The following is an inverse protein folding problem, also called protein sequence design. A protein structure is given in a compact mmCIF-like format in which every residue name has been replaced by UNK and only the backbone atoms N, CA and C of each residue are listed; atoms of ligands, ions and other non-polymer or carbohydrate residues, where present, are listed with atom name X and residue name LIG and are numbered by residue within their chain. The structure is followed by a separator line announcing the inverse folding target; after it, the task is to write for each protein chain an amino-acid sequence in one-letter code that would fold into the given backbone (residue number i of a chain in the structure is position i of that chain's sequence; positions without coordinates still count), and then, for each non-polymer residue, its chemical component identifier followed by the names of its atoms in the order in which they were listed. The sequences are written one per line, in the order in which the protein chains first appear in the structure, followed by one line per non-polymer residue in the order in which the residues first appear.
data_IF_397303844979
#
_entry.id   IF_397303844979
#
_cell.length_a   1.000
_cell.length_b   1.000
_cell.length_c   1.000
_cell.angle_alpha   90.00
_cell.angle_beta   90.00
_cell.angle_gamma   90.00
#
_symmetry.space_group_name_H-M   'P 1'
#
loop_
_entity.id
_entity.type
_entity.pdbx_description
1 polymer ?
#
# COMPACT_ATOMS: atom_id res chain seq x y z
N UNK A 1 -4.26 -4.30 -16.65
CA UNK A 1 -3.49 -5.66 -15.92
C UNK A 1 -2.34 -5.03 -14.53
N UNK A 2 -3.42 -4.66 -13.54
CA UNK A 2 -2.42 -4.55 -11.99
C UNK A 2 -3.55 -5.67 -11.19
N UNK A 3 -2.87 -6.87 -11.34
CA UNK A 3 -3.71 -7.93 -10.84
C UNK A 3 -3.34 -8.31 -9.50
N UNK A 4 -4.72 -8.26 -8.19
CA UNK A 4 -4.66 -9.03 -7.73
C UNK A 4 -4.32 -8.53 -6.15
N UNK A 5 -4.20 -7.76 -5.44
CA UNK A 5 -4.37 -8.48 -3.88
C UNK A 5 -5.61 -9.11 -3.60
N UNK A 6 -5.36 -10.04 -3.64
CA UNK A 6 -6.45 -11.15 -3.11
C UNK A 6 -5.77 -11.01 -1.48
N UNK A 7 -6.08 -10.30 -0.65
CA UNK A 7 -5.93 -10.60 0.92
C UNK A 7 -7.29 -11.07 0.98
N UNK A 8 -7.36 -12.50 1.56
CA UNK A 8 -8.04 -13.49 1.90
C UNK A 8 -9.27 -12.88 2.36
N UNK A 9 -10.36 -12.79 2.52
CA UNK A 9 -11.77 -12.29 2.98
C UNK A 9 -12.36 -13.74 3.35
N UNK A 10 -11.64 -13.86 4.76
CA UNK A 10 -12.00 -15.21 5.24
C UNK A 10 -12.32 -14.58 6.45
N UNK A 11 -12.81 -13.37 7.14
CA UNK A 11 -12.98 -13.23 8.64
C UNK A 11 -12.87 -11.29 8.87
N UNK A 12 -14.33 -11.30 8.05
CA UNK A 12 -14.87 -9.64 8.32
C UNK A 12 -15.03 -9.32 9.70
N UNK A 13 -14.92 -10.41 10.47
CA UNK A 13 -15.36 -10.10 12.07
C UNK A 13 -14.97 -9.40 12.73
N UNK A 14 -13.28 -9.18 12.42
CA UNK A 14 -11.98 -8.90 13.09
C UNK A 14 -11.78 -7.49 12.72
N UNK A 15 -11.93 -7.14 11.56
CA UNK A 15 -11.80 -5.69 11.22
C UNK A 15 -12.18 -4.50 11.71
N UNK A 16 -12.15 -4.04 13.01
CA UNK A 16 -12.32 -3.11 13.92
C UNK A 16 -12.24 -1.93 13.75
N UNK A 17 -10.92 -1.48 12.73
CA UNK A 17 -10.62 -0.22 12.56
C UNK A 17 -11.28 0.29 10.73
N UNK A 18 -11.98 1.06 10.74
CA UNK A 18 -12.78 1.72 9.23
C UNK A 18 -11.85 3.07 9.38
N UNK A 19 -11.79 3.40 7.83
CA UNK A 19 -11.41 4.04 7.36
C UNK A 19 -12.51 5.66 7.21
N UNK A 20 -12.22 6.66 7.96
CA UNK A 20 -13.35 7.60 8.12
C UNK A 20 -13.66 8.19 6.51
N UNK A 21 -12.87 7.93 5.54
CA UNK A 21 -13.13 8.26 4.61
C UNK A 21 -14.23 7.30 3.88
N UNK A 22 -15.57 8.11 4.04
CA UNK A 22 -16.66 7.37 3.11
C UNK A 22 -16.26 7.11 1.39
N UNK A 23 -15.29 7.82 0.49
CA UNK A 23 -14.69 7.15 -0.33
C UNK A 23 -14.02 6.16 -0.61
N UNK A 24 -13.41 5.33 0.65
CA UNK A 24 -12.22 4.59 0.93
C UNK A 24 -12.88 3.23 0.71
N UNK A 25 -13.97 3.18 2.33
CA UNK A 25 -14.62 1.60 2.05
C UNK A 25 -13.80 0.92 3.24
N UNK A 26 -12.00 0.98 3.03
CA UNK A 26 -11.33 -0.14 3.83
C UNK A 26 -11.41 -0.21 5.45
N UNK A 27 -11.39 -1.29 5.89
CA UNK A 27 -11.16 -1.51 7.44
C UNK A 27 -9.90 -2.63 7.59
N UNK A 28 -9.65 -2.34 8.91
CA UNK A 28 -8.23 -3.15 9.31
C UNK A 28 -8.32 -3.38 10.99
N UNK A 29 -7.43 -5.19 10.63
CA UNK A 29 -7.85 -5.49 11.82
C UNK A 29 -7.19 -4.55 13.31
N UNK A 30 -6.24 -3.76 13.36
CA UNK A 30 -5.14 -3.22 13.96
C UNK A 30 -5.19 -1.15 13.21
N UNK A 31 -5.04 -0.66 14.61
CA UNK A 31 -4.84 0.76 15.05
C UNK A 31 -4.05 1.09 14.12
N UNK A 32 -2.77 0.72 14.30
CA UNK A 32 -1.84 1.03 13.45
C UNK A 32 -1.58 1.17 12.00
N UNK A 33 -2.31 -0.14 11.64
CA UNK A 33 -2.50 -0.14 10.11
C UNK A 33 -3.45 0.68 9.56
N UNK A 34 -4.50 1.11 10.03
CA UNK A 34 -5.35 2.56 9.70
C UNK A 34 -4.78 3.64 9.47
N UNK A 35 -3.95 3.67 10.82
CA UNK A 35 -3.06 5.16 10.69
C UNK A 35 -2.46 5.05 9.46
N UNK A 36 -1.56 3.78 9.61
CA UNK A 36 -0.52 4.04 7.94
C UNK A 36 -1.23 3.94 6.48
N UNK A 37 -2.40 3.29 6.75
CA UNK A 37 -3.46 3.93 5.50
C UNK A 37 -3.86 5.08 5.03
N UNK A 38 -4.55 5.66 6.25
CA UNK A 38 -4.73 7.08 5.97
C UNK A 38 -3.72 7.77 6.03
N UNK A 39 -2.79 7.75 6.28
CA UNK A 39 -1.37 8.54 6.31
C UNK A 39 -0.74 8.69 4.60
N UNK A 40 -0.66 7.67 4.63
CA UNK A 40 0.26 7.10 3.13
C UNK A 40 -0.85 6.76 1.85
N UNK A 41 -2.28 6.28 1.79
CA UNK A 41 -2.50 5.91 0.93
C UNK A 41 -4.25 6.20 0.74
N UNK A 42 -4.81 6.71 1.62
CA UNK A 42 -6.42 7.30 1.93
C UNK A 42 -5.85 9.01 1.03
N UNK A 43 -6.78 8.80 0.05
CA UNK A 43 -7.07 10.25 -1.17
C UNK A 43 -5.96 10.51 -1.48
N UNK A 44 -4.16 9.81 -1.71
CA UNK A 44 -3.42 10.32 -2.12
C UNK A 44 -2.71 9.82 -3.08
N UNK A 45 -1.95 10.29 -3.85
CA UNK A 45 -1.66 9.56 -4.98
C UNK A 45 -0.32 9.59 -4.95
N UNK A 46 0.58 7.67 -5.63
CA UNK A 46 1.39 6.99 -5.22
C UNK A 46 2.69 8.03 -5.77
N UNK A 47 3.14 9.01 -4.86
CA UNK A 47 4.48 9.70 -5.06
C UNK A 47 5.70 8.95 -4.94
N UNK A 48 5.98 7.75 -4.94
CA UNK A 48 7.41 7.30 -5.63
C UNK A 48 7.03 6.43 -6.80
N UNK A 49 7.62 7.13 -7.23
CA UNK A 49 8.19 6.05 -9.22
C UNK A 49 9.28 5.53 -9.35
N UNK A 50 9.45 4.42 -9.73
CA UNK A 50 10.18 3.57 -10.38
C UNK A 50 10.88 4.17 -11.03
N UNK A 51 11.95 4.45 -11.27
CA UNK A 51 12.37 5.60 -12.87
C UNK A 51 12.75 4.14 -13.81
N UNK A 52 12.90 3.26 -13.44
CA UNK A 52 13.26 2.16 -14.12
C UNK A 52 12.76 1.30 -15.15
N UNK A 53 11.31 1.01 -14.76
CA UNK A 53 10.17 0.22 -14.98
C UNK A 53 8.33 1.46 -15.19
N UNK A 54 8.91 2.47 -13.96
CA UNK A 54 7.84 3.75 -13.77
C UNK A 54 6.43 3.04 -13.61
N UNK A 55 7.01 1.91 -12.25
CA UNK A 55 5.57 1.65 -11.29
C UNK A 55 5.80 2.39 -10.51
N UNK A 56 4.79 3.22 -9.72
CA UNK A 56 3.90 3.71 -8.86
C UNK A 56 3.96 2.97 -7.68
N UNK A 57 4.41 3.41 -6.02
CA UNK A 57 3.91 2.96 -5.07
C UNK A 57 3.75 4.20 -3.91
N UNK A 58 3.22 4.18 -2.89
CA UNK A 58 2.39 4.35 -2.13
C UNK A 58 3.12 4.97 -0.87
N UNK A 59 3.93 3.89 -0.71
CA UNK A 59 4.62 4.30 0.88
C UNK A 59 6.70 3.94 -0.12
N UNK A 60 7.51 4.71 0.67
CA UNK A 60 9.33 4.90 0.69
C UNK A 60 9.55 3.47 0.51
N UNK A 61 9.69 2.87 1.96
CA UNK A 61 9.63 1.40 2.03
C UNK A 61 9.50 0.28 1.13
N UNK A 62 8.26 0.31 0.47
CA UNK A 62 7.96 -0.70 -0.48
C UNK A 62 8.91 -0.38 -1.69
N UNK A 63 9.45 1.17 -2.28
CA UNK A 63 9.71 1.65 -3.52
C UNK A 63 11.10 0.68 -3.20
N UNK A 64 11.64 1.32 -2.19
CA UNK A 64 13.01 0.56 -1.68
C UNK A 64 13.30 -0.55 -2.09
N UNK A 65 12.56 -1.78 -1.41
CA UNK A 65 12.25 -2.91 -1.62
C UNK A 65 12.40 -3.53 -3.04
N UNK A 66 11.14 -2.73 -3.78
CA UNK A 66 11.57 -2.87 -5.55
C UNK A 66 12.29 -2.65 -6.13
N UNK A 67 13.19 -1.69 -5.52
CA UNK A 67 14.62 -1.40 -6.11
C UNK A 67 15.78 -1.95 -5.87
N UNK A 68 15.47 -2.44 -4.32
CA UNK A 68 17.23 -3.38 -4.43
C UNK A 68 16.26 -4.79 -4.94
N UNK A 69 15.17 -5.14 -4.88
CA UNK A 69 15.03 -7.02 -5.13
C UNK A 69 14.69 -6.86 -6.54
N UNK A 70 14.03 -6.29 -7.29
CA UNK A 70 13.96 -6.11 -8.99
C UNK A 70 15.04 -5.66 -10.08
N UNK A 71 15.29 -4.31 -9.02
CA UNK A 71 16.42 -3.21 -10.08
C UNK A 71 17.58 -4.03 -9.29
N UNK A 72 18.21 -4.79 -8.78
CA UNK A 72 19.39 -5.26 -7.54
C UNK A 72 20.53 -4.20 -8.38
N UNK A 73 20.43 -4.52 -9.50
CA UNK A 73 22.02 -3.52 -10.12
C UNK A 73 21.67 -2.36 -10.18
N UNK A 74 21.65 -1.85 -9.25
CA UNK A 74 20.97 -0.41 -9.66
C UNK A 74 21.24 0.67 -7.90
N UNK A 75 21.16 0.20 -7.07
CA UNK A 75 21.53 0.19 -5.70
C UNK A 75 23.07 0.42 -5.68
N UNK A 76 23.37 1.19 -5.45
CA UNK A 76 24.75 1.39 -5.63
C UNK A 76 24.83 2.80 -4.48
#
# INVERSE_FOLDING_TARGET
MFSDFKNNVHDVALLKFKCPNENCGKSYKYKPDLNRHIKSYCGKEPNYVCQYCYKRFMRKDVWKNHLAFVHKSFVI
#
